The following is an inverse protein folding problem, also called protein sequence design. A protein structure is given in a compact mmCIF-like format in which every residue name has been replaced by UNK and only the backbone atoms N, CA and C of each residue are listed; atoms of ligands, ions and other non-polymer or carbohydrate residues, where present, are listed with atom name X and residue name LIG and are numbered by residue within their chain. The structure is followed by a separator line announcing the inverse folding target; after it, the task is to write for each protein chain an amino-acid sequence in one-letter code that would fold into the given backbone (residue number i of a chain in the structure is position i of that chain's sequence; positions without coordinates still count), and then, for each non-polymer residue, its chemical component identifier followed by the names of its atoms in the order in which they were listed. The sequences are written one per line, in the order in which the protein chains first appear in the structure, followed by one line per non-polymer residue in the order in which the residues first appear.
data_IF_196360170386
#
_entry.id   IF_196360170386
#
_cell.length_a   1.000
_cell.length_b   1.000
_cell.length_c   1.000
_cell.angle_alpha   90.00
_cell.angle_beta   90.00
_cell.angle_gamma   90.00
#
_symmetry.space_group_name_H-M   'P 1'
#
loop_
_entity.id
_entity.type
_entity.pdbx_description
1 polymer ?
#
# COMPACT_ATOMS: atom_id res chain seq x y z
N UNK A 1 12.38 -18.73 8.94
CA UNK A 1 11.75 -18.00 7.55
C UNK A 1 13.15 -17.87 7.02
N UNK A 2 12.53 -17.49 5.60
CA UNK A 2 14.11 -17.18 4.59
C UNK A 2 14.46 -16.20 4.49
N UNK A 3 15.71 -15.42 4.61
CA UNK A 3 16.23 -14.37 5.06
C UNK A 3 16.18 -13.34 3.82
N UNK A 4 15.99 -13.46 2.95
CA UNK A 4 15.43 -12.92 1.88
C UNK A 4 13.95 -12.28 1.94
N UNK A 5 13.06 -12.91 2.55
CA UNK A 5 11.73 -12.07 2.79
C UNK A 5 12.21 -11.24 3.88
N UNK A 6 12.74 -10.68 5.04
CA UNK A 6 13.32 -9.99 5.67
C UNK A 6 14.09 -8.96 5.06
N UNK A 7 15.15 -9.30 3.96
CA UNK A 7 15.69 -8.30 3.31
C UNK A 7 14.90 -7.67 2.47
N UNK A 8 13.56 -8.31 1.82
CA UNK A 8 12.61 -7.00 1.28
C UNK A 8 11.93 -6.62 1.56
N UNK A 9 11.34 -6.45 2.79
CA UNK A 9 10.93 -6.00 3.97
C UNK A 9 11.48 -4.42 4.89
N UNK A 10 13.15 -5.08 5.25
CA UNK A 10 13.85 -4.06 5.48
C UNK A 10 14.26 -2.94 4.65
N UNK A 11 14.45 -3.60 3.30
CA UNK A 11 14.53 -3.04 2.02
C UNK A 11 13.87 -1.79 1.94
N UNK A 12 12.48 -1.57 2.42
CA UNK A 12 11.39 -1.36 1.78
C UNK A 12 10.72 -1.39 0.91
N UNK A 13 11.08 -2.32 0.02
CA UNK A 13 10.72 -3.12 -1.40
C UNK A 13 9.22 -3.36 -1.23
N UNK A 14 8.53 -4.23 -0.16
CA UNK A 14 7.18 -4.41 0.22
C UNK A 14 6.47 -3.84 -0.68
N UNK A 15 6.32 -1.80 -0.40
CA UNK A 15 4.76 -1.36 -0.70
C UNK A 15 5.36 -0.66 -1.85
N UNK A 16 6.74 -0.56 -2.64
CA UNK A 16 6.77 -0.48 -3.87
C UNK A 16 6.23 -2.16 -4.64
N UNK A 17 6.90 -2.95 -4.47
CA UNK A 17 5.84 -4.10 -5.31
C UNK A 17 4.51 -4.36 -5.04
N UNK A 18 4.04 -4.57 -3.56
CA UNK A 18 2.62 -4.14 -3.84
C UNK A 18 1.93 -3.01 -4.44
N UNK A 19 2.38 -1.95 -4.41
CA UNK A 19 1.96 -0.94 -5.31
C UNK A 19 2.29 -1.36 -7.36
N UNK A 20 3.30 -1.76 -7.36
CA UNK A 20 3.25 -2.09 -8.84
C UNK A 20 2.10 -3.13 -9.25
N UNK A 21 1.96 -4.13 -8.40
CA UNK A 21 1.13 -5.55 -8.84
C UNK A 21 -0.42 -4.90 -8.55
N UNK A 22 -0.56 -3.82 -7.52
CA UNK A 22 -1.71 -3.34 -7.09
C UNK A 22 -2.27 -2.74 -8.64
N UNK A 23 -1.16 -1.59 -9.39
CA UNK A 23 -1.04 -0.82 -10.68
C UNK A 23 -1.58 -1.42 -11.58
N UNK A 24 -0.62 -2.72 -11.87
CA UNK A 24 -1.14 -3.64 -12.98
C UNK A 24 -2.49 -4.39 -13.20
N UNK A 25 -2.59 -4.81 -11.67
CA UNK A 25 -4.03 -5.12 -11.72
C UNK A 25 -5.52 -4.61 -11.98
N UNK A 26 -5.38 -2.81 -11.84
CA UNK A 26 -6.08 -2.10 -12.18
C UNK A 26 -6.29 -1.91 -13.44
N UNK A 27 -4.88 -2.04 -13.95
CA UNK A 27 -4.90 -1.44 -15.30
C UNK A 27 -5.62 -2.79 -16.30
N UNK A 28 -5.41 -3.86 -16.08
CA UNK A 28 -5.58 -5.18 -16.35
C UNK A 28 -7.25 -5.17 -15.99
N UNK A 29 -7.75 -4.62 -14.88
CA UNK A 29 -9.21 -4.96 -14.91
C UNK A 29 -9.97 -3.55 -15.74
N UNK A 30 -9.47 -2.99 -16.04
CA UNK A 30 -9.74 -1.90 -16.97
C UNK A 30 -9.91 -2.21 -18.68
N UNK A 31 -9.06 -3.05 -18.66
CA UNK A 31 -8.61 -3.30 -20.17
C UNK A 31 -7.19 -2.60 -20.62
N UNK A 32 -6.87 -1.65 -19.88
CA UNK A 32 -6.09 -0.77 -20.30
C UNK A 32 -4.28 -1.08 -19.94
N UNK A 33 -3.62 -1.09 -21.36
CA UNK A 33 -2.10 -1.07 -21.08
C UNK A 33 -1.14 -0.02 -20.47
N UNK A 34 -0.67 -0.32 -19.58
CA UNK A 34 0.67 0.74 -18.67
C UNK A 34 1.94 0.27 -19.44
N UNK A 35 2.73 1.42 -19.55
CA UNK A 35 3.91 1.35 -20.35
C UNK A 35 4.94 0.82 -18.96
N UNK A 36 5.70 -0.01 -19.61
CA UNK A 36 6.82 -0.12 -17.92
C UNK A 36 7.59 0.82 -17.35
N UNK A 37 7.32 2.20 -17.97
CA UNK A 37 7.71 3.29 -17.26
C UNK A 37 7.03 4.18 -16.63
N UNK A 38 6.02 3.66 -16.08
CA UNK A 38 4.83 4.10 -15.70
C UNK A 38 5.10 2.87 -13.95
N UNK A 39 5.33 2.04 -14.53
CA UNK A 39 5.39 1.27 -13.59
C UNK A 39 6.90 1.39 -12.45
N UNK A 40 7.55 1.68 -13.56
CA UNK A 40 9.13 2.32 -12.89
C UNK A 40 8.75 4.03 -12.02
N UNK A 41 7.92 4.69 -12.42
CA UNK A 41 7.62 5.79 -11.51
C UNK A 41 6.97 5.40 -10.68
N UNK A 42 5.93 4.50 -10.42
CA UNK A 42 5.53 4.47 -9.12
C UNK A 42 6.08 3.36 -8.04
N UNK A 43 7.26 2.51 -8.64
CA UNK A 43 7.88 1.79 -7.65
C UNK A 43 8.95 2.65 -7.07
N UNK A 44 9.16 3.60 -7.95
CA UNK A 44 10.53 4.31 -7.00
C UNK A 44 9.82 5.64 -6.44
N UNK A 45 8.17 6.21 -7.33
CA UNK A 45 7.80 7.23 -6.09
C UNK A 45 7.08 6.44 -4.69
N UNK A 46 7.29 5.65 -4.55
CA UNK A 46 6.51 4.68 -3.50
C UNK A 46 7.52 4.26 -3.03
N UNK A 47 8.51 3.52 -2.98
CA UNK A 47 9.88 3.61 -2.32
C UNK A 47 10.27 4.72 -1.67
N UNK A 48 10.65 6.10 -1.92
CA UNK A 48 11.12 7.18 -2.27
C UNK A 48 10.16 7.59 -0.51
N UNK A 49 8.63 7.74 -0.97
CA UNK A 49 8.10 8.03 0.24
C UNK A 49 8.47 7.39 1.17
N UNK A 50 8.38 5.78 1.09
CA UNK A 50 8.32 4.64 2.35
C UNK A 50 9.23 4.67 3.07
N UNK A 51 10.31 4.74 2.07
CA UNK A 51 12.12 5.05 2.79
C UNK A 51 11.84 6.61 4.14
N UNK A 52 11.40 7.54 3.12
CA UNK A 52 11.31 8.76 3.84
C UNK A 52 10.80 8.79 4.70
N UNK A 53 9.30 8.04 4.85
CA UNK A 53 8.36 7.99 5.93
C UNK A 53 9.40 7.11 7.38
N UNK A 54 10.00 5.64 6.96
CA UNK A 54 11.13 5.43 8.02
C UNK A 54 11.81 6.27 8.59
N UNK A 55 12.72 6.85 7.88
CA UNK A 55 13.53 7.69 8.21
C UNK A 55 12.84 8.75 8.95
N UNK A 56 12.36 9.57 8.82
CA UNK A 56 11.58 10.34 9.77
C UNK A 56 10.94 9.81 11.14
N UNK A 57 10.17 8.62 11.09
CA UNK A 57 9.89 8.13 12.04
C UNK A 57 11.17 7.36 13.02
N UNK A 58 11.70 7.19 12.96
CA UNK A 58 13.34 6.60 13.34
C UNK A 58 13.88 7.79 14.42
N UNK A 59 14.00 9.53 13.63
CA UNK A 59 14.14 10.88 13.75
C UNK A 59 13.28 10.94 15.17
N UNK A 60 12.50 10.68 15.43
CA UNK A 60 11.27 11.05 16.02
C UNK A 60 11.42 10.05 17.44
N UNK A 61 11.94 8.59 16.95
CA UNK A 61 11.29 7.32 18.24
C UNK A 61 12.96 8.79 18.96
N UNK A 62 14.13 8.35 17.99
CA UNK A 62 15.22 9.07 19.11
C UNK A 62 15.44 10.53 19.46
N UNK A 63 14.32 11.17 19.30
CA UNK A 63 14.34 12.69 19.99
C UNK A 63 13.63 12.41 21.26
N UNK A 64 12.53 11.86 21.48
CA UNK A 64 11.57 11.15 22.29
C UNK A 64 12.36 10.64 23.83
N UNK A 65 13.59 9.97 23.10
CA UNK A 65 14.13 9.12 24.10
C UNK A 65 13.16 7.52 24.74
N UNK A 66 12.39 8.06 23.99
CA UNK A 66 11.42 6.16 24.28
C UNK A 66 12.25 5.23 23.74
N UNK A 67 13.00 4.64 24.98
CA UNK A 67 13.87 3.45 24.83
C UNK A 67 12.95 2.25 25.29
N UNK A 68 11.56 2.43 25.43
CA UNK A 68 10.54 1.22 25.71
C UNK A 68 10.68 -0.02 24.72
N UNK A 69 10.86 0.09 23.52
CA UNK A 69 11.06 -1.05 22.67
C UNK A 69 12.10 -0.17 21.35
N UNK A 70 13.12 -0.37 20.93
CA UNK A 70 13.93 -0.48 20.11
C UNK A 70 13.78 -1.97 19.24
N UNK A 71 12.80 -1.26 18.33
CA UNK A 71 12.44 -2.53 17.51
C UNK A 71 13.30 -2.54 16.43
N UNK A 72 13.75 -3.97 16.04
CA UNK A 72 14.61 -3.70 15.27
C UNK A 72 14.67 -3.52 13.76
N UNK A 73 13.52 -2.62 13.40
CA UNK A 73 13.44 -1.96 11.95
C UNK A 73 14.54 -0.92 12.18
N UNK A 74 14.61 -0.03 13.61
CA UNK A 74 14.32 1.31 13.77
C UNK A 74 16.18 1.35 13.92
N UNK A 75 17.02 0.17 13.95
CA UNK A 75 18.47 0.13 14.36
C UNK A 75 18.60 -0.39 12.67
N UNK A 76 17.66 -1.04 12.12
CA UNK A 76 18.38 -1.35 10.51
C UNK A 76 18.61 0.31 9.78
N UNK A 77 17.60 1.08 10.02
CA UNK A 77 17.06 1.86 9.00
C UNK A 77 18.18 3.26 9.45
N UNK A 78 18.70 3.48 11.13
CA UNK A 78 19.33 4.04 11.24
C UNK A 78 20.52 3.53 10.90
N UNK A 79 21.11 2.46 10.70
CA UNK A 79 22.83 1.94 10.37
C UNK A 79 22.88 1.88 9.33
N UNK A 80 21.74 1.97 8.54
CA UNK A 80 21.74 2.10 6.73
C UNK A 80 21.67 3.26 6.07
N UNK A 81 21.51 4.29 6.98
CA UNK A 81 20.79 5.61 6.22
C UNK A 81 21.46 6.20 5.47
N UNK A 82 23.07 5.89 5.49
CA UNK A 82 23.91 6.42 4.34
C UNK A 82 23.79 5.40 2.96
N UNK A 83 23.06 4.45 3.02
CA UNK A 83 22.84 4.36 2.01
C UNK A 83 21.39 4.08 1.14
N UNK A 84 20.63 4.23 1.94
CA UNK A 84 19.24 4.48 1.96
C UNK A 84 18.44 5.60 1.60
N UNK A 85 19.66 7.14 2.34
CA UNK A 85 19.34 8.67 1.07
C UNK A 85 19.92 8.23 0.12
N UNK A 86 21.14 8.45 -0.25
CA UNK A 86 21.12 8.71 -1.36
C UNK A 86 20.54 7.76 -2.59
N UNK A 87 20.25 6.30 -2.40
CA UNK A 87 19.19 5.44 -2.88
C UNK A 87 18.06 6.33 -3.35
N UNK A 88 17.16 6.70 -2.36
CA UNK A 88 16.03 7.89 -2.22
C UNK A 88 16.31 8.54 -2.89
N UNK A 89 17.16 9.57 -2.98
CA UNK A 89 17.48 10.66 -3.92
C UNK A 89 17.65 10.04 -5.46
N UNK A 90 18.13 9.42 -5.17
CA UNK A 90 18.40 8.57 -6.77
C UNK A 90 17.31 7.94 -7.39
N UNK A 91 16.09 7.72 -6.78
CA UNK A 91 14.74 6.90 -7.30
C UNK A 91 13.89 8.55 -6.99
N UNK A 92 14.30 9.50 -6.39
CA UNK A 92 13.36 11.09 -6.33
C UNK A 92 13.55 10.97 -8.30
N UNK A 93 15.10 11.51 -8.24
CA UNK A 93 15.77 12.14 -9.60
C UNK A 93 14.92 10.91 -10.78
N UNK A 94 14.80 10.07 -10.78
CA UNK A 94 14.93 8.63 -11.35
C UNK A 94 12.92 9.12 -11.72
N UNK A 95 12.33 9.37 -10.96
CA UNK A 95 10.76 9.76 -11.01
C UNK A 95 10.96 10.97 -11.33
N UNK A 96 11.66 12.23 -11.53
CA UNK A 96 11.34 13.30 -11.70
C UNK A 96 11.74 13.42 -13.22
N UNK A 97 12.88 12.98 -13.61
CA UNK A 97 13.14 12.55 -14.88
C UNK A 97 12.23 11.80 -15.67
N UNK A 98 11.07 11.03 -15.45
CA UNK A 98 10.63 10.27 -16.14
C UNK A 98 9.28 11.40 -16.57
N UNK A 99 8.87 11.80 -15.47
CA UNK A 99 7.74 12.78 -15.69
C UNK A 99 7.95 13.55 -16.16
N UNK A 100 9.21 14.10 -16.43
CA UNK A 100 9.80 15.67 -17.31
C UNK A 100 9.74 15.12 -18.88
N UNK A 101 10.96 13.86 -19.26
CA UNK A 101 10.64 12.83 -20.63
C UNK A 101 9.59 12.52 -20.75
N UNK A 102 8.42 11.81 -20.31
CA UNK A 102 7.97 10.77 -20.45
C UNK A 102 6.35 11.07 -20.95
N UNK A 103 5.97 12.03 -19.55
CA UNK A 103 4.91 12.80 -19.31
C UNK A 103 4.13 13.46 -20.21
N UNK A 104 2.97 13.53 -20.50
CA UNK A 104 2.63 14.59 -20.99
C UNK A 104 2.04 15.98 -20.08
N UNK A 105 1.99 17.05 -21.01
CA UNK A 105 2.33 18.45 -20.13
C UNK A 105 0.62 18.33 -19.46
N UNK A 106 -0.32 17.94 -20.48
CA UNK A 106 -1.77 17.05 -19.82
C UNK A 106 -1.89 16.54 -19.01
N UNK A 107 -1.21 15.51 -18.74
CA UNK A 107 -1.08 14.60 -17.97
C UNK A 107 -0.98 15.34 -16.34
N UNK A 108 0.76 15.83 -16.50
CA UNK A 108 1.64 16.36 -15.48
C UNK A 108 0.75 17.18 -14.78
N UNK A 109 -1.08 18.26 -15.38
CA UNK A 109 -1.12 18.80 -14.55
C UNK A 109 -2.34 18.36 -13.85
N UNK A 110 -2.70 16.74 -14.18
CA UNK A 110 -3.67 16.36 -13.15
C UNK A 110 -2.99 15.57 -11.68
N UNK A 111 -2.26 14.65 -12.42
CA UNK A 111 -1.59 13.84 -11.32
C UNK A 111 -0.95 14.79 -10.47
N UNK A 112 -0.36 15.94 -10.79
CA UNK A 112 0.51 16.75 -10.04
C UNK A 112 -0.83 17.44 -8.65
N UNK A 113 -1.75 17.36 -8.79
CA UNK A 113 -2.84 17.69 -7.86
C UNK A 113 -2.69 16.11 -7.16
N UNK A 114 -2.90 15.01 -7.29
CA UNK A 114 -2.66 14.06 -6.94
C UNK A 114 -1.06 13.62 -5.65
N UNK A 115 -0.38 14.30 -6.36
CA UNK A 115 0.65 14.43 -6.12
C UNK A 115 0.94 15.24 -5.10
N UNK A 116 0.25 16.69 -5.26
CA UNK A 116 0.30 17.29 -4.27
C UNK A 116 -0.74 17.36 -2.76
N UNK A 117 -1.87 16.60 -3.29
CA UNK A 117 -2.89 15.89 -1.93
C UNK A 117 -2.35 14.81 -1.10
N UNK A 118 -1.37 14.32 -1.93
CA UNK A 118 -0.38 12.92 -1.03
C UNK A 118 0.65 13.71 -0.55
N UNK A 119 1.26 14.39 -1.23
CA UNK A 119 2.25 15.34 -0.31
C UNK A 119 1.49 16.01 0.94
N UNK A 120 0.74 17.07 0.99
CA UNK A 120 -0.17 17.78 1.47
C UNK A 120 -0.63 16.78 2.97
N UNK A 121 -0.84 15.45 2.33
CA UNK A 121 -1.26 14.65 3.59
C UNK A 121 -0.12 13.98 4.49
N UNK A 122 1.10 13.66 3.73
CA UNK A 122 2.21 13.27 4.35
C UNK A 122 3.01 13.97 5.04
N UNK A 123 2.99 15.37 4.87
CA UNK A 123 3.39 16.90 5.43
C UNK A 123 2.45 16.80 6.68
N UNK A 124 1.10 16.48 6.20
CA UNK A 124 0.22 16.91 7.87
C UNK A 124 0.01 15.67 8.94
N UNK A 125 0.14 14.70 8.27
CA UNK A 125 0.11 13.45 9.33
C UNK A 125 1.37 13.50 10.33
N UNK A 126 2.29 13.89 9.54
CA UNK A 126 3.70 14.07 10.19
C UNK A 126 3.64 15.61 11.27
N UNK A 127 2.63 16.66 10.80
CA UNK A 127 2.52 17.75 11.55
C UNK A 127 1.20 17.39 12.81
N UNK A 128 1.47 16.75 13.64
CA UNK A 128 0.30 16.62 14.73
C UNK A 128 -0.25 18.08 14.84
N UNK A 129 0.15 19.32 14.45
CA UNK A 129 -0.13 20.49 14.58
C UNK A 129 -1.22 21.20 13.25
N UNK A 130 -1.55 20.32 12.31
CA UNK A 130 -2.81 20.90 10.90
C UNK A 130 -3.70 20.04 10.66
N UNK A 131 -4.29 19.23 11.70
CA UNK A 131 -5.37 18.47 10.58
C UNK A 131 -6.64 19.21 12.13
N UNK A 132 -7.43 19.42 11.35
CA UNK A 132 -8.93 20.04 12.32
C UNK A 132 -9.43 18.48 12.99
N UNK A 133 -9.47 18.66 14.40
CA UNK A 133 -9.93 17.97 15.14
C UNK A 133 -10.85 16.80 15.22
N UNK A 134 -11.64 17.30 14.58
CA UNK A 134 -12.86 16.27 14.02
C UNK A 134 -12.67 15.43 12.84
N UNK A 135 -11.85 15.51 11.96
CA UNK A 135 -11.19 14.72 10.62
C UNK A 135 -10.23 13.37 11.90
N UNK A 136 -9.74 13.95 12.61
CA UNK A 136 -8.51 13.08 13.60
C UNK A 136 -9.73 11.82 14.67
N UNK A 137 -10.76 12.51 14.75
CA UNK A 137 -11.49 11.72 15.74
C UNK A 137 -11.82 10.62 14.62
N UNK A 138 -12.59 11.06 13.56
CA UNK A 138 -13.46 10.34 12.45
C UNK A 138 -12.94 9.59 11.38
N UNK A 139 -11.40 9.76 11.36
CA UNK A 139 -10.58 8.93 10.06
C UNK A 139 -9.41 8.58 11.09
N UNK A 140 -9.28 7.03 11.23
CA UNK A 140 -7.84 6.94 11.65
C UNK A 140 -6.86 6.96 10.82
N UNK A 141 -5.49 7.45 11.24
CA UNK A 141 -4.21 7.66 10.24
C UNK A 141 -4.45 6.40 8.86
N UNK A 142 -4.33 5.30 9.20
CA UNK A 142 -4.12 4.28 8.55
C UNK A 142 -5.41 4.38 7.01
N UNK A 143 -6.51 4.75 8.02
CA UNK A 143 -7.66 4.58 6.51
C UNK A 143 -6.94 5.64 5.33
N UNK A 144 -6.88 6.68 6.07
CA UNK A 144 -6.26 7.60 4.86
C UNK A 144 -5.56 7.25 4.04
N UNK A 145 -4.18 6.50 4.78
CA UNK A 145 -3.03 5.88 4.45
C UNK A 145 -3.05 5.12 2.99
N UNK A 146 -4.33 3.93 3.34
CA UNK A 146 -4.86 2.86 2.43
C UNK A 146 -5.63 3.77 1.74
N UNK A 147 -6.49 4.70 1.22
CA UNK A 147 -7.28 5.47 0.42
C UNK A 147 -6.09 6.20 -0.35
N UNK A 148 -5.00 6.89 0.01
CA UNK A 148 -3.83 7.64 -0.87
C UNK A 148 -3.38 6.58 -1.47
N UNK A 149 -3.05 5.49 -1.18
CA UNK A 149 -2.25 4.30 -1.55
C UNK A 149 -2.88 4.01 -3.04
N UNK A 150 -4.13 3.29 -2.39
CA UNK A 150 -4.98 3.27 -3.43
C UNK A 150 -5.56 4.37 -4.82
N UNK A 151 -5.38 5.32 -4.20
CA UNK A 151 -5.39 6.31 -5.66
C UNK A 151 -3.77 6.45 -5.81
N UNK A 152 -2.69 6.10 -5.90
CA UNK A 152 -1.81 6.66 -6.22
C UNK A 152 -1.62 5.09 -7.15
N UNK A 153 -2.10 3.94 -6.87
CA UNK A 153 -1.96 3.10 -7.59
C UNK A 153 -3.17 3.03 -9.15
N UNK A 154 -4.03 3.48 -8.41
CA UNK A 154 -5.14 3.62 -9.83
C UNK A 154 -4.68 4.72 -10.59
N UNK A 155 -4.11 5.85 -10.26
CA UNK A 155 -4.03 7.20 -10.56
C UNK A 155 -3.96 6.69 -12.27
N UNK A 156 -2.92 6.06 -12.45
CA UNK A 156 -2.36 5.41 -14.25
C UNK A 156 -3.17 5.07 -15.00
N UNK A 157 -4.29 4.20 -14.21
CA UNK A 157 -5.18 3.62 -14.70
C UNK A 157 -6.61 5.00 -14.95
N UNK A 158 -6.88 5.85 -14.00
CA UNK A 158 -7.87 6.48 -14.06
C UNK A 158 -7.55 7.62 -15.13
N UNK A 159 -6.24 7.85 -15.21
CA UNK A 159 -5.61 8.71 -16.51
C UNK A 159 -6.07 8.42 -18.05
N UNK A 160 -6.23 7.19 -17.91
CA UNK A 160 -6.43 6.46 -19.51
C UNK A 160 -8.05 6.57 -19.89
N UNK A 161 -9.00 5.86 -18.69
CA UNK A 161 -10.13 5.99 -18.81
C UNK A 161 -11.32 6.83 -18.43
N UNK A 162 -12.04 7.02 -19.59
CA UNK A 162 -13.45 7.63 -19.70
C UNK A 162 -14.46 7.44 -20.06
N UNK A 163 -15.25 7.27 -19.79
CA UNK A 163 -15.58 7.16 -18.50
C UNK A 163 -15.52 5.79 -17.07
N UNK A 164 -15.36 6.53 -16.02
CA UNK A 164 -14.94 5.57 -15.04
C UNK A 164 -16.70 4.43 -14.81
N UNK A 165 -16.21 3.02 -14.94
CA UNK A 165 -17.66 2.36 -14.61
C UNK A 165 -17.51 1.77 -13.30
N UNK A 166 -19.02 1.67 -13.01
CA UNK A 166 -19.10 1.50 -11.41
C UNK A 166 -18.59 0.28 -10.76
N UNK A 167 -18.08 -0.95 -11.84
CA UNK A 167 -17.23 -2.05 -11.02
C UNK A 167 -16.33 -1.63 -10.62
N UNK A 168 -14.96 -1.06 -11.64
CA UNK A 168 -14.38 -0.73 -11.42
C UNK A 168 -14.35 0.34 -9.98
N UNK A 169 -14.72 1.20 -9.78
CA UNK A 169 -15.02 1.96 -8.54
C UNK A 169 -15.19 0.94 -7.12
N UNK A 170 -15.52 0.20 -7.13
CA UNK A 170 -15.87 -1.12 -6.31
C UNK A 170 -14.75 -2.02 -6.18
N UNK A 171 -13.99 -2.14 -7.20
CA UNK A 171 -12.49 -2.94 -7.27
C UNK A 171 -11.34 -1.87 -6.76
N UNK A 172 -11.41 -0.88 -6.63
CA UNK A 172 -10.96 0.59 -5.90
C UNK A 172 -11.02 0.24 -4.64
N UNK A 173 -12.57 0.63 -3.99
CA UNK A 173 -12.65 0.32 -2.87
C UNK A 173 -12.79 -0.70 -2.17
N UNK A 174 -12.66 -1.65 -2.64
CA UNK A 174 -12.14 -3.55 -2.26
C UNK A 174 -10.68 -2.97 -2.00
N UNK A 175 -9.57 -2.58 -2.56
CA UNK A 175 -8.25 -2.96 -2.41
C UNK A 175 -7.97 -1.64 -1.46
N UNK A 176 -8.46 -0.32 -1.35
CA UNK A 176 -8.65 0.91 -0.50
C UNK A 176 -9.07 0.03 1.22
N UNK A 177 -9.68 -0.61 1.03
CA UNK A 177 -10.07 -1.39 2.49
C UNK A 177 -9.27 -2.44 2.50
N UNK A 178 -8.68 -3.38 1.91
CA UNK A 178 -7.63 -4.29 2.04
C UNK A 178 -6.78 -3.57 2.47
N UNK A 179 -6.11 -2.16 2.17
CA UNK A 179 -4.86 -1.85 2.29
C UNK A 179 -4.74 -1.24 3.94
N UNK A 180 -6.50 -0.15 3.89
CA UNK A 180 -6.55 -0.27 5.60
C UNK A 180 -6.34 -0.70 6.24
N UNK A 181 -6.99 -2.12 6.11
CA UNK A 181 -6.59 -3.36 7.06
C UNK A 181 -5.42 -3.89 7.02
N UNK A 182 -4.59 -4.20 6.49
CA UNK A 182 -3.21 -4.32 6.63
C UNK A 182 -2.57 -3.69 7.44
N UNK A 183 -2.39 -2.28 7.11
CA UNK A 183 -1.79 -1.38 7.61
C UNK A 183 -2.67 -1.21 9.26
N UNK A 184 -3.94 -1.14 9.49
CA UNK A 184 -4.54 -1.06 10.65
C UNK A 184 -4.07 -2.41 11.78
N UNK A 185 -3.76 -3.73 11.01
CA UNK A 185 -3.17 -4.86 11.51
C UNK A 185 -2.01 -5.02 12.10
N UNK A 186 -1.09 -4.27 11.09
CA UNK A 186 0.35 -3.99 11.58
C UNK A 186 0.19 -2.83 12.59
N UNK A 187 -0.23 -1.88 12.48
CA UNK A 187 -0.38 -1.23 13.91
C UNK A 187 -0.68 -1.60 14.78
N UNK A 188 -1.81 -2.68 14.67
CA UNK A 188 -2.21 -3.31 16.04
C UNK A 188 -1.30 -4.13 16.79
N UNK A 189 -1.16 -5.10 15.84
CA UNK A 189 -0.03 -6.21 16.28
C UNK A 189 1.25 -5.59 17.08
N UNK A 190 1.41 -4.22 16.81
CA UNK A 190 2.46 -3.54 17.07
C UNK A 190 2.13 -2.58 18.35
N UNK A 191 1.45 -2.39 18.73
CA UNK A 191 1.00 -1.55 20.10
C UNK A 191 0.53 -2.66 21.02
N UNK A 192 1.50 -2.54 22.26
CA UNK A 192 1.52 -3.41 23.38
C UNK A 192 0.03 -3.84 24.06
N UNK A 193 -1.30 -3.82 23.30
CA UNK A 193 -2.65 -4.09 23.60
C UNK A 193 -2.92 -5.18 22.53
N UNK A 194 -2.27 -6.31 22.33
CA UNK A 194 -2.14 -7.46 21.72
C UNK A 194 -3.39 -8.48 21.92
N UNK A 195 -4.19 -7.99 23.32
CA UNK A 195 -5.77 -8.31 23.18
C UNK A 195 -6.71 -8.63 22.07
N UNK A 196 -6.62 -7.26 22.00
CA UNK A 196 -7.68 -7.50 20.84
C UNK A 196 -7.19 -7.33 19.68
N UNK A 197 -7.94 -8.37 18.55
CA UNK A 197 -7.17 -8.99 17.31
C UNK A 197 -7.61 -8.38 16.45
N UNK A 198 -7.57 -7.92 15.15
CA UNK A 198 -8.27 -7.80 14.01
C UNK A 198 -9.30 -8.93 13.33
N UNK A 199 -8.97 -10.51 13.63
CA UNK A 199 -10.18 -11.19 13.11
C UNK A 199 -11.48 -11.13 12.81
N UNK A 200 -12.44 -10.48 13.30
CA UNK A 200 -13.75 -10.01 13.43
C UNK A 200 -13.75 -9.37 11.93
N UNK A 201 -12.94 -8.48 12.16
CA UNK A 201 -13.16 -7.39 11.16
C UNK A 201 -12.39 -7.42 9.68
N UNK A 202 -11.54 -8.20 9.68
CA UNK A 202 -10.87 -9.15 8.67
C UNK A 202 -12.07 -10.53 7.76
N UNK A 203 -12.68 -10.64 8.94
CA UNK A 203 -13.90 -12.10 8.29
C UNK A 203 -14.54 -11.01 8.09
N UNK A 204 -15.17 -10.27 8.36
CA UNK A 204 -16.35 -9.18 7.96
C UNK A 204 -15.97 -8.64 6.66
N UNK A 205 -14.68 -8.27 6.37
CA UNK A 205 -14.37 -7.86 5.13
C UNK A 205 -14.29 -8.60 3.61
N UNK A 206 -13.85 -9.85 4.22
CA UNK A 206 -13.62 -11.15 3.53
C UNK A 206 -15.31 -11.67 2.89
N UNK A 207 -15.97 -11.74 4.06
CA UNK A 207 -17.25 -11.89 3.51
C UNK A 207 -18.34 -11.24 2.57
N UNK A 208 -17.63 -9.81 2.48
CA UNK A 208 -18.44 -8.94 1.71
C UNK A 208 -17.76 -9.37 1.08
N UNK A 209 -16.57 -9.00 0.39
CA UNK A 209 -15.69 -9.27 -0.66
C UNK A 209 -16.17 -10.75 -1.65
N UNK A 210 -16.50 -11.16 -0.84
CA UNK A 210 -16.81 -12.85 -1.13
C UNK A 210 -18.46 -12.39 -2.46
N UNK A 211 -19.34 -11.63 -1.05
CA UNK A 211 -20.58 -11.70 -1.33
C UNK A 211 -20.08 -10.42 -2.91
N UNK A 212 -19.60 -9.50 -3.13
CA UNK A 212 -19.35 -9.03 -3.97
C UNK A 212 -19.14 -9.27 -5.70
N UNK A 213 -18.31 -10.04 -4.88
CA UNK A 213 -17.44 -11.05 -5.95
C UNK A 213 -18.52 -11.64 -6.94
N UNK A 214 -19.25 -12.57 -6.08
CA UNK A 214 -20.52 -13.28 -6.68
C UNK A 214 -21.11 -12.33 -6.87
N UNK A 215 -21.83 -11.30 -6.86
CA UNK A 215 -22.77 -10.22 -7.47
C UNK A 215 -21.89 -9.73 -8.49
N UNK A 216 -20.78 -9.39 -8.40
CA UNK A 216 -20.24 -8.79 -10.02
C UNK A 216 -19.67 -9.82 -10.85
N UNK A 217 -19.79 -11.22 -10.94
CA UNK A 217 -19.86 -12.20 -11.58
C UNK A 217 -20.85 -12.15 -12.82
N UNK A 218 -21.86 -11.44 -12.42
CA UNK A 218 -23.08 -11.66 -13.36
C UNK A 218 -22.40 -10.25 -14.66
N UNK A 219 -21.68 -9.35 -13.98
CA UNK A 219 -21.45 -7.97 -14.61
C UNK A 219 -19.97 -7.90 -15.69
N UNK A 220 -18.40 -8.29 -14.77
CA UNK A 220 -17.57 -8.79 -15.23
C UNK A 220 -16.79 -9.72 -14.30
N UNK A 221 -16.71 -10.91 -14.75
CA UNK A 221 -15.76 -12.16 -14.74
C UNK A 221 -14.02 -11.34 -13.86
N UNK A 222 -13.89 -10.17 -14.68
CA UNK A 222 -12.40 -10.15 -14.60
C UNK A 222 -12.18 -8.97 -13.23
N UNK A 223 -13.18 -8.35 -12.78
CA UNK A 223 -13.73 -7.64 -12.01
C UNK A 223 -14.26 -8.27 -10.84
N UNK A 224 -15.02 -9.43 -10.86
CA UNK A 224 -15.17 -10.17 -9.75
C UNK A 224 -13.86 -10.99 -8.89
N UNK A 225 -12.74 -11.43 -10.44
CA UNK A 225 -11.39 -12.10 -9.67
C UNK A 225 -10.81 -11.06 -8.77
N UNK A 226 -10.67 -9.86 -8.92
CA UNK A 226 -9.91 -9.17 -8.45
C UNK A 226 -10.51 -8.81 -6.88
N UNK A 227 -11.64 -8.62 -6.79
CA UNK A 227 -12.39 -8.73 -5.65
C UNK A 227 -12.46 -9.95 -5.31
N UNK A 228 -12.43 -11.11 -5.98
CA UNK A 228 -12.35 -11.95 -4.99
C UNK A 228 -10.91 -12.40 -4.25
N UNK A 229 -10.26 -12.25 -5.04
CA UNK A 229 -8.21 -12.15 -4.29
C UNK A 229 -8.38 -11.00 -3.19
N UNK A 230 -9.13 -10.04 -3.19
CA UNK A 230 -8.89 -9.11 -1.77
C UNK A 230 -9.80 -9.79 -1.06
N UNK A 231 -10.72 -10.67 -1.44
CA UNK A 231 -11.10 -11.03 -0.10
C UNK A 231 -10.90 -12.60 0.32
N UNK A 232 -9.70 -13.35 -0.65
CA UNK A 232 -8.46 -14.40 0.07
C UNK A 232 -7.83 -13.26 0.73
N UNK A 233 -7.06 -12.11 0.48
CA UNK A 233 -6.16 -11.54 1.53
C UNK A 233 -7.11 -11.23 2.50
N UNK A 234 -7.99 -10.63 2.48
CA UNK A 234 -8.75 -10.85 3.98
C UNK A 234 -8.67 -11.64 4.57
N UNK A 235 -8.88 -13.00 4.35
CA UNK A 235 -8.87 -14.00 5.20
C UNK A 235 -7.72 -14.63 5.12
N UNK A 236 -6.62 -13.87 5.16
CA UNK A 236 -5.03 -14.22 5.15
C UNK A 236 -4.74 -14.04 6.27
N UNK A 237 -5.00 -12.40 6.34
CA UNK A 237 -4.94 -11.40 7.70
C UNK A 237 -5.55 -12.32 8.53
N UNK A 238 -6.87 -12.96 8.03
CA UNK A 238 -7.13 -13.43 9.45
C UNK A 238 -6.54 -14.60 10.15
N UNK A 239 -5.96 -15.42 8.85
CA UNK A 239 -5.38 -16.46 9.58
C UNK A 239 -3.65 -16.02 10.24
N UNK A 240 -3.31 -14.83 10.11
CA UNK A 240 -1.90 -14.15 10.69
C UNK A 240 -2.55 -14.08 11.95
N UNK A 241 -3.87 -12.97 12.10
CA UNK A 241 -4.43 -12.57 13.38
C UNK A 241 -4.57 -13.78 14.28
N UNK A 242 -4.96 -15.23 13.57
CA UNK A 242 -4.96 -16.37 14.90
C UNK A 242 -3.66 -16.67 15.12
N UNK A 243 -2.56 -16.71 14.12
CA UNK A 243 -1.04 -17.31 14.41
C UNK A 243 -0.41 -16.06 15.16
N UNK A 244 -0.51 -14.91 15.20
CA UNK A 244 0.15 -13.86 15.56
C UNK A 244 0.83 -14.06 17.32
N UNK A 245 0.26 -15.06 17.97
CA UNK A 245 0.98 -15.67 19.26
C UNK A 245 1.97 -15.83 19.21
N UNK A 246 2.57 -16.68 18.30
CA UNK A 246 3.14 -17.86 17.67
C UNK A 246 4.73 -17.44 16.54
N UNK A 247 4.04 -15.48 16.17
CA UNK A 247 5.07 -15.68 15.05
C UNK A 247 5.75 -14.32 15.40
N UNK A 248 7.03 -14.08 14.93
CA UNK A 248 7.47 -12.99 15.28
C UNK A 248 7.11 -11.88 14.76
N UNK A 249 6.80 -10.56 15.42
CA UNK A 249 6.36 -8.89 15.21
C UNK A 249 6.60 -9.02 13.26
N UNK A 250 8.40 -9.22 13.27
CA UNK A 250 8.40 -8.65 12.64
C UNK A 250 8.22 -9.57 10.95
N UNK A 251 8.24 -11.32 11.27
CA UNK A 251 7.31 -12.07 10.32
C UNK A 251 6.05 -11.66 9.65
N UNK A 252 5.42 -11.22 10.76
CA UNK A 252 3.91 -11.07 10.49
C UNK A 252 3.36 -10.00 9.76
N UNK A 253 4.22 -8.44 9.93
CA UNK A 253 4.57 -7.69 8.90
C UNK A 253 4.49 -8.27 7.48
N UNK A 254 5.49 -8.57 6.93
CA UNK A 254 6.33 -8.91 6.00
C UNK A 254 5.36 -10.08 5.38
N UNK A 255 4.93 -10.91 5.81
CA UNK A 255 3.48 -12.01 5.67
C UNK A 255 2.31 -10.72 5.59
N UNK A 256 2.05 -10.04 6.78
CA UNK A 256 0.83 -8.65 6.15
C UNK A 256 1.16 -8.37 4.13
N UNK A 257 1.73 -7.56 4.77
CA UNK A 257 2.09 -7.00 2.92
C UNK A 257 2.26 -8.66 2.11
N UNK A 258 3.00 -9.45 2.21
CA UNK A 258 2.62 -10.43 1.24
C UNK A 258 1.43 -10.82 0.84
N UNK A 259 0.37 -10.92 1.71
CA UNK A 259 -0.24 -11.15 1.39
C UNK A 259 -1.50 -10.26 0.82
N UNK A 260 -1.00 -9.10 0.65
CA UNK A 260 -1.39 -7.80 -0.51
C UNK A 260 -0.99 -8.52 -1.99
N UNK A 261 0.15 -9.20 -2.20
CA UNK A 261 0.80 -9.67 -3.70
C UNK A 261 -0.21 -10.54 -4.32
N UNK A 262 -1.50 -11.65 -3.78
CA UNK A 262 -2.38 -11.80 -4.06
C UNK A 262 -2.87 -11.87 -5.82
N UNK A 263 -2.90 -10.74 -6.37
CA UNK A 263 -3.31 -10.46 -7.91
C UNK A 263 -2.59 -11.37 -8.34
N UNK A 264 -0.57 -11.50 -8.13
CA UNK A 264 -0.05 -12.12 -8.94
C UNK A 264 -0.71 -13.64 -9.19
N UNK A 265 -1.68 -14.36 -8.83
CA UNK A 265 -2.39 -15.00 -8.78
C UNK A 265 -2.71 -15.21 -10.43
N UNK A 266 -3.63 -14.00 -10.58
CA UNK A 266 -4.57 -13.86 -11.14
C UNK A 266 -3.41 -13.48 -12.77
N UNK A 267 -2.70 -12.63 -12.58
CA UNK A 267 -1.78 -11.86 -13.43
C UNK A 267 -0.84 -13.29 -14.12
N UNK A 268 -0.39 -14.04 -13.28
CA UNK A 268 0.25 -15.12 -13.95
C UNK A 268 -0.84 -16.00 -14.80
N UNK A 269 -1.76 -16.00 -14.61
CA UNK A 269 -2.57 -16.95 -15.42
C UNK A 269 -2.96 -16.91 -16.17
N UNK A 270 -2.88 -15.06 -16.94
CA UNK A 270 -3.57 -14.35 -17.67
C UNK A 270 -1.67 -14.70 -18.72
N UNK A 271 -2.00 -15.55 -19.54
CA UNK A 271 -1.01 -15.27 -20.97
C UNK A 271 -0.59 -14.23 -22.05
N UNK A 272 1.26 -13.55 -21.56
CA UNK A 272 0.88 -12.88 -22.51
C UNK A 272 0.74 -12.84 -24.08
N UNK A 273 -0.16 -12.45 -24.64
CA UNK A 273 -0.47 -12.34 -26.30
C UNK A 273 -0.03 -11.68 -26.59
#
# INVERSE_FOLDING_TARGET
MPRALHLWHLASLDAPTVAVVWTIAFASAAGVHLDAWVLLLIACGTWCVYVGDRLLDVQRAMRLDSLDNPRERHYFHWHHRRWLIPGACAAAAIAALLIVDRMSSAARHRDSVLAAAALLYFSGVHSTATMPHWIRKRMSKEFVVGLLFTAGCAAPTLARIAPVRWPLIVCLASFAALAWLNCFAIERWESSDFETGISSRSNTLSIVFFVMAAALSFVSTQIAGMVCIAGISATLLTLLDLTRRRVSTLTLRTLADMVLLTPLILLASVRPG
#
